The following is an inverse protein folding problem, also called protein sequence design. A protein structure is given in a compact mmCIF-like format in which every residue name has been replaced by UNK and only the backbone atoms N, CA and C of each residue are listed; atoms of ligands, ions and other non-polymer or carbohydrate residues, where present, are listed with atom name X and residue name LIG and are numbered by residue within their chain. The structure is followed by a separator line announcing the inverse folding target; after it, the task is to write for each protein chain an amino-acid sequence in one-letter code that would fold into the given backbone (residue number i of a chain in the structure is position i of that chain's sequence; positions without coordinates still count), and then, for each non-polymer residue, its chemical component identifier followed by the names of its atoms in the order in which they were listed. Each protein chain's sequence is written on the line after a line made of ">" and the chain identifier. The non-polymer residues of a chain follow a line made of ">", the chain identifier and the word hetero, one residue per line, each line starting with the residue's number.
data_IF_662151191950
#
_entry.id   IF_662151191950
#
_cell.length_a   1.000
_cell.length_b   1.000
_cell.length_c   1.000
_cell.angle_alpha   90.00
_cell.angle_beta   90.00
_cell.angle_gamma   90.00
#
_symmetry.space_group_name_H-M   'P 1'
#
loop_
_entity.id
_entity.type
_entity.pdbx_description
1 polymer ?
#
# COMPACT_ATOMS: atom_id res chain seq x y z
N UNK A 1 -16.15 -22.53 14.55
CA UNK A 1 -15.87 -21.34 15.08
C UNK A 1 -14.97 -21.00 15.62
N UNK A 2 -13.61 -19.97 15.27
CA UNK A 2 -12.67 -19.87 15.67
C UNK A 2 -12.32 -19.11 16.90
N UNK A 3 -10.87 -18.97 17.56
CA UNK A 3 -11.10 -18.27 18.65
C UNK A 3 -9.62 -17.51 18.73
N UNK A 4 -9.50 -16.25 19.16
CA UNK A 4 -8.89 -15.34 19.53
C UNK A 4 -8.53 -15.20 20.62
N UNK A 5 -6.98 -15.70 21.61
CA UNK A 5 -7.44 -15.88 23.18
C UNK A 5 -8.54 -15.97 24.00
N UNK A 6 -9.65 -17.49 23.61
CA UNK A 6 -10.67 -17.50 23.93
C UNK A 6 -11.58 -16.78 23.62
N UNK A 7 -11.83 -15.64 23.05
CA UNK A 7 -12.61 -14.79 22.49
C UNK A 7 -13.20 -15.27 21.31
N UNK A 8 -14.15 -15.62 20.93
CA UNK A 8 -15.17 -16.15 19.46
C UNK A 8 -14.49 -15.03 18.36
N UNK A 9 -14.05 -15.57 17.61
CA UNK A 9 -13.57 -15.09 16.23
C UNK A 9 -14.45 -15.14 15.32
N UNK A 10 -14.96 -14.32 13.91
CA UNK A 10 -15.52 -14.75 13.07
C UNK A 10 -15.26 -13.58 12.04
N UNK A 11 -14.94 -14.19 10.46
CA UNK A 11 -14.59 -13.40 9.85
C UNK A 11 -15.76 -13.39 9.07
N UNK A 12 -16.05 -11.67 8.63
CA UNK A 12 -16.72 -11.29 7.47
C UNK A 12 -16.42 -10.98 6.59
N UNK A 13 -16.55 -11.49 5.42
CA UNK A 13 -16.05 -11.48 3.79
C UNK A 13 -16.92 -10.53 2.72
N UNK A 14 -16.62 -9.74 2.53
CA UNK A 14 -17.31 -8.80 1.62
C UNK A 14 -16.77 -8.69 -0.11
N UNK A 15 -17.32 -8.57 -1.17
CA UNK A 15 -16.75 -8.67 -2.54
C UNK A 15 -16.26 -7.05 -2.45
N UNK A 16 -15.51 -6.69 -4.05
CA UNK A 16 -15.07 -5.40 -4.02
C UNK A 16 -16.58 -4.26 -4.35
N UNK A 17 -17.30 -4.94 -4.35
CA UNK A 17 -18.88 -3.90 -4.19
C UNK A 17 -19.19 -3.47 -2.73
N UNK A 18 -18.84 -4.47 -1.60
CA UNK A 18 -19.18 -4.42 -0.46
C UNK A 18 -20.54 -5.19 -0.39
N UNK A 19 -20.88 -6.06 -1.31
CA UNK A 19 -21.24 -7.22 -1.39
C UNK A 19 -21.10 -8.24 -0.03
N UNK A 20 -21.54 -8.74 1.02
CA UNK A 20 -21.12 -10.16 2.33
C UNK A 20 -21.58 -11.41 0.91
N UNK A 21 -19.97 -11.94 1.49
CA UNK A 21 -19.99 -13.02 0.67
C UNK A 21 -20.48 -14.35 1.54
N UNK A 22 -20.41 -13.96 2.79
CA UNK A 22 -20.87 -15.07 3.96
C UNK A 22 -21.45 -14.32 5.51
N UNK A 23 -22.69 -15.22 5.41
CA UNK A 23 -23.29 -14.81 6.81
C UNK A 23 -21.97 -14.81 7.87
N UNK A 24 -22.56 -13.72 8.82
CA UNK A 24 -22.06 -13.77 10.16
C UNK A 24 -22.84 -14.23 11.71
N UNK A 25 -22.40 -15.51 11.98
CA UNK A 25 -23.09 -15.24 13.64
C UNK A 25 -22.14 -15.64 14.41
N UNK A 26 -22.46 -15.05 15.77
CA UNK A 26 -22.22 -15.22 17.15
C UNK A 26 -22.65 -16.30 17.76
N UNK A 27 -21.85 -16.30 19.31
CA UNK A 27 -22.40 -17.65 20.07
C UNK A 27 -23.70 -16.70 20.13
N UNK A 28 -24.84 -17.60 21.11
CA UNK A 28 -26.10 -16.88 22.07
C UNK A 28 -25.32 -17.05 23.18
N UNK A 29 -25.63 -15.89 23.86
CA UNK A 29 -25.65 -14.78 24.92
C UNK A 29 -24.19 -14.03 24.98
N UNK A 30 -23.87 -13.94 23.94
CA UNK A 30 -22.96 -12.53 23.56
C UNK A 30 -23.25 -11.48 23.74
N UNK A 31 -22.89 -11.15 25.05
CA UNK A 31 -23.12 -9.42 25.27
C UNK A 31 -22.51 -8.08 24.61
N UNK A 32 -21.54 -8.56 23.77
CA UNK A 32 -20.51 -7.16 23.51
C UNK A 32 -20.12 -7.85 22.24
N UNK A 33 -19.87 -7.25 21.24
CA UNK A 33 -18.92 -7.55 20.00
C UNK A 33 -18.00 -6.20 19.79
N UNK A 34 -16.88 -6.74 18.94
CA UNK A 34 -15.97 -5.80 18.55
C UNK A 34 -16.07 -6.23 17.38
N UNK A 35 -16.01 -5.16 16.30
CA UNK A 35 -16.19 -5.24 14.76
C UNK A 35 -15.10 -4.40 14.17
N UNK A 36 -14.22 -4.91 13.56
CA UNK A 36 -12.95 -4.34 13.13
C UNK A 36 -12.56 -4.87 12.23
N UNK A 37 -11.97 -3.68 11.25
CA UNK A 37 -11.87 -3.49 9.76
C UNK A 37 -10.47 -3.35 9.45
N UNK A 38 -9.54 -3.86 8.44
CA UNK A 38 -8.26 -3.78 8.52
C UNK A 38 -8.42 -2.44 7.30
N UNK A 39 -7.24 -1.59 7.28
CA UNK A 39 -6.78 -0.31 6.31
C UNK A 39 -6.85 -1.16 4.72
N UNK A 40 -6.31 -0.19 4.17
CA UNK A 40 -5.27 -0.22 2.84
C UNK A 40 -4.55 -0.78 2.74
N UNK A 41 -4.15 -1.54 1.63
CA UNK A 41 -2.63 -1.87 1.12
C UNK A 41 -2.14 -3.16 2.51
N UNK A 42 -3.51 -3.91 2.27
CA UNK A 42 -3.49 -5.46 3.84
C UNK A 42 -4.22 -6.72 2.70
N UNK A 43 -3.58 -7.72 2.45
CA UNK A 43 -3.93 -9.22 2.20
C UNK A 43 -4.85 -9.34 3.32
N UNK A 44 -5.70 -10.44 2.86
CA UNK A 44 -6.65 -11.29 3.53
C UNK A 44 -6.02 -12.06 4.80
N UNK A 45 -4.87 -12.35 4.44
CA UNK A 45 -3.90 -12.96 5.49
C UNK A 45 -2.84 -11.94 6.65
N UNK A 46 -2.39 -11.31 6.39
CA UNK A 46 -2.25 -10.29 7.20
C UNK A 46 -3.17 -9.32 7.51
N UNK A 47 -4.13 -9.26 7.33
CA UNK A 47 -5.66 -9.01 7.87
C UNK A 47 -5.68 -9.28 8.96
N UNK A 48 -6.14 -10.91 9.04
CA UNK A 48 -6.09 -11.90 9.72
C UNK A 48 -5.19 -11.72 10.98
N UNK A 49 -3.82 -11.99 10.63
CA UNK A 49 -2.42 -11.76 11.35
C UNK A 49 -2.69 -10.59 12.27
N UNK A 50 -3.01 -9.37 11.30
CA UNK A 50 -3.03 -8.26 12.77
C UNK A 50 -4.45 -8.52 13.35
N UNK A 51 -5.77 -8.76 13.10
CA UNK A 51 -6.25 -8.98 14.00
C UNK A 51 -5.85 -9.93 15.27
N UNK A 52 -5.42 -11.26 14.74
CA UNK A 52 -4.85 -12.07 15.60
C UNK A 52 -3.63 -11.25 16.92
N UNK A 53 -3.04 -10.85 16.59
CA UNK A 53 -2.06 -9.77 17.30
C UNK A 53 -2.63 -9.00 17.95
N UNK A 54 -3.48 -8.03 17.67
CA UNK A 54 -4.60 -7.25 18.21
C UNK A 54 -4.95 -7.88 19.41
N UNK A 55 -5.48 -9.06 19.50
CA UNK A 55 -6.66 -8.98 20.32
C UNK A 55 -5.97 -10.23 21.16
N UNK A 56 -4.71 -10.68 21.11
CA UNK A 56 -3.99 -11.81 21.88
C UNK A 56 -3.52 -10.78 22.65
N UNK A 57 -3.02 -9.51 22.34
CA UNK A 57 -2.48 -7.97 23.30
C UNK A 57 -3.46 -7.71 24.03
N UNK A 58 -4.80 -7.19 23.36
CA UNK A 58 -5.86 -7.20 24.35
C UNK A 58 -6.00 -7.98 25.18
N UNK A 59 -6.02 -9.36 25.45
CA UNK A 59 -6.21 -10.53 26.14
C UNK A 59 -5.01 -9.99 27.51
N UNK A 60 -4.17 -9.81 27.12
CA UNK A 60 -3.24 -9.43 28.23
C UNK A 60 -3.29 -8.70 29.09
N UNK A 61 -4.04 -7.28 28.34
CA UNK A 61 -3.91 -6.18 29.10
C UNK A 61 -5.85 -5.87 29.93
N UNK A 62 -6.47 -6.52 29.25
CA UNK A 62 -7.69 -6.48 29.50
C UNK A 62 -8.05 -6.42 30.97
N UNK A 63 -8.68 -5.40 31.73
CA UNK A 63 -8.74 -5.30 33.76
C UNK A 63 -10.04 -6.23 34.09
N UNK A 64 -9.95 -6.71 34.56
CA UNK A 64 -11.03 -8.35 35.60
C UNK A 64 -12.58 -7.73 35.03
N UNK A 65 -12.91 -6.43 35.09
CA UNK A 65 -14.30 -5.69 34.55
C UNK A 65 -14.85 -6.60 33.41
N UNK A 66 -13.28 -6.45 32.29
CA UNK A 66 -13.83 -6.88 30.86
C UNK A 66 -14.08 -8.38 30.88
N UNK A 67 -13.27 -8.86 31.71
CA UNK A 67 -13.05 -10.52 31.65
C UNK A 67 -14.37 -11.60 31.97
N UNK A 68 -15.71 -10.59 32.76
CA UNK A 68 -16.89 -11.20 32.62
C UNK A 68 -17.80 -10.80 32.20
N UNK A 69 -17.42 -10.02 31.28
CA UNK A 69 -18.48 -9.87 29.44
C UNK A 69 -17.73 -11.00 28.91
N UNK A 70 -19.32 -11.37 28.06
CA UNK A 70 -19.52 -12.21 26.77
C UNK A 70 -18.82 -11.36 25.26
N UNK A 71 -17.49 -11.53 25.08
CA UNK A 71 -17.06 -10.84 24.02
C UNK A 71 -17.38 -11.75 22.68
N UNK A 72 -17.64 -11.32 21.23
CA UNK A 72 -17.16 -12.25 20.03
C UNK A 72 -17.08 -10.52 19.35
N UNK A 73 -15.75 -11.54 18.34
CA UNK A 73 -14.79 -10.62 17.75
C UNK A 73 -15.41 -10.93 15.98
N UNK A 74 -15.91 -9.80 14.82
CA UNK A 74 -16.02 -10.10 13.74
C UNK A 74 -14.97 -9.33 13.04
N UNK A 75 -14.10 -9.63 12.25
CA UNK A 75 -13.17 -9.42 11.61
C UNK A 75 -13.63 -9.59 9.98
N UNK A 76 -13.68 -8.09 9.89
CA UNK A 76 -14.12 -7.73 8.46
C UNK A 76 -12.71 -7.60 7.21
N UNK A 77 -12.92 -8.21 6.70
CA UNK A 77 -12.10 -8.99 5.16
C UNK A 77 -12.76 -8.37 3.67
N UNK A 78 -12.31 -7.47 3.23
CA UNK A 78 -12.58 -6.85 2.04
C UNK A 78 -11.57 -7.06 1.06
N UNK A 79 -11.71 -7.45 -0.41
CA UNK A 79 -10.34 -7.24 -1.50
C UNK A 79 -9.45 -5.85 -1.26
N UNK A 80 -8.18 -5.72 -0.60
CA UNK A 80 -7.53 -4.69 -0.52
C UNK A 80 -6.37 -5.49 -0.90
N UNK A 81 -5.39 -4.69 -1.80
CA UNK A 81 -4.32 -4.97 -2.40
C UNK A 81 -2.72 -4.80 -1.79
N UNK A 82 -1.97 -5.39 -1.57
CA UNK A 82 -0.80 -4.77 -0.84
C UNK A 82 0.18 -4.12 -1.99
N UNK A 83 0.51 -2.96 -1.82
CA UNK A 83 1.60 -2.73 -3.00
C UNK A 83 2.73 -3.00 -3.28
N UNK A 84 3.54 -3.79 -2.13
CA UNK A 84 4.63 -4.99 -2.47
C UNK A 84 4.18 -5.74 -3.25
N UNK A 85 3.38 -6.71 -3.12
CA UNK A 85 2.58 -8.05 -3.98
C UNK A 85 2.41 -7.04 -5.55
N UNK A 86 2.23 -5.93 -6.08
CA UNK A 86 2.58 -5.31 -7.25
C UNK A 86 3.60 -4.81 -7.82
N UNK A 87 4.78 -4.19 -6.71
CA UNK A 87 6.14 -3.88 -6.75
C UNK A 87 6.89 -5.22 -7.11
N UNK A 88 6.94 -6.19 -6.01
CA UNK A 88 7.60 -7.61 -5.96
C UNK A 88 6.93 -8.38 -7.40
N UNK A 89 5.28 -8.64 -7.34
CA UNK A 89 5.20 -9.40 -8.79
C UNK A 89 5.97 -8.77 -9.83
N UNK A 90 6.09 -7.38 -9.87
CA UNK A 90 6.63 -6.85 -10.96
C UNK A 90 8.15 -7.09 -11.31
N UNK A 91 9.33 -7.05 -10.04
CA UNK A 91 10.50 -7.34 -10.04
C UNK A 91 10.89 -8.45 -9.95
N UNK A 92 9.98 -9.73 -9.83
CA UNK A 92 10.52 -11.00 -9.82
C UNK A 92 9.94 -10.99 -11.26
N UNK A 93 9.09 -11.11 -12.26
CA UNK A 93 8.96 -10.76 -13.30
C UNK A 93 10.39 -10.26 -14.26
N UNK A 94 11.41 -9.66 -13.73
CA UNK A 94 12.30 -9.05 -14.32
C UNK A 94 13.78 -9.03 -14.26
N UNK A 95 13.64 -10.24 -12.87
CA UNK A 95 15.15 -9.91 -12.07
C UNK A 95 15.23 -8.77 -11.09
N UNK A 96 16.37 -9.19 -10.58
CA UNK A 96 15.97 -7.89 -9.07
C UNK A 96 17.07 -7.13 -9.39
N UNK A 97 16.32 -5.77 -9.26
CA UNK A 97 16.86 -4.50 -9.40
C UNK A 97 16.03 -3.49 -8.42
N UNK A 98 15.95 -3.23 -7.42
CA UNK A 98 15.80 -1.96 -6.39
C UNK A 98 17.08 -1.49 -6.80
N UNK A 99 16.60 -0.37 -7.51
CA UNK A 99 18.47 0.84 -7.84
C UNK A 99 17.07 2.17 -7.54
N UNK A 100 17.44 2.99 -6.84
CA UNK A 100 16.37 4.11 -6.62
C UNK A 100 16.25 4.86 -8.36
N UNK A 101 15.46 5.74 -8.09
CA UNK A 101 15.74 6.54 -9.19
C UNK A 101 16.21 7.84 -9.09
N UNK A 102 17.52 7.73 -9.66
CA UNK A 102 18.51 8.26 -9.56
C UNK A 102 19.65 7.33 -10.67
N UNK A 103 19.54 7.16 -11.61
CA UNK A 103 20.51 7.26 -13.08
C UNK A 103 19.84 7.60 -13.84
N UNK A 104 19.62 8.24 -15.11
CA UNK A 104 19.10 8.19 -16.03
C UNK A 104 19.84 7.16 -17.18
N UNK A 105 19.10 5.86 -16.99
CA UNK A 105 19.34 4.61 -17.24
C UNK A 105 17.95 4.18 -18.11
N UNK A 106 17.99 3.70 -19.24
CA UNK A 106 17.26 2.85 -19.85
C UNK A 106 16.84 1.50 -19.25
N UNK A 107 17.55 1.24 -17.90
CA UNK A 107 16.79 0.57 -16.91
C UNK A 107 15.86 0.88 -15.87
N UNK A 108 16.22 1.83 -15.76
CA UNK A 108 15.17 3.28 -14.73
C UNK A 108 13.64 3.95 -15.57
N UNK A 109 13.80 3.80 -16.68
CA UNK A 109 12.84 3.58 -17.43
C UNK A 109 12.13 2.27 -17.64
N UNK A 110 12.78 1.58 -18.49
CA UNK A 110 12.14 0.31 -18.24
C UNK A 110 11.55 -0.08 -17.10
N UNK A 111 11.85 -0.43 -16.13
CA UNK A 111 10.98 -0.19 -14.55
C UNK A 111 9.78 0.64 -14.72
N UNK A 112 9.72 2.15 -14.83
CA UNK A 112 8.98 2.83 -14.72
C UNK A 112 7.63 2.42 -16.03
N UNK A 113 8.30 2.16 -16.92
CA UNK A 113 6.95 1.63 -17.93
C UNK A 113 6.29 0.09 -17.39
N UNK A 114 7.12 -0.31 -16.67
CA UNK A 114 6.58 -1.52 -16.36
C UNK A 114 5.41 -1.51 -15.03
N UNK A 115 6.04 -0.33 -14.15
CA UNK A 115 4.75 0.17 -13.07
C UNK A 115 3.30 0.64 -13.72
N UNK A 116 4.07 1.57 -14.71
CA UNK A 116 2.74 1.68 -15.83
C UNK A 116 1.73 0.62 -15.85
N UNK A 117 2.27 -0.34 -16.33
CA UNK A 117 1.76 -1.43 -17.15
C UNK A 117 0.88 -2.00 -15.81
N UNK A 118 1.41 -2.04 -15.01
CA UNK A 118 0.58 -2.80 -13.79
C UNK A 118 -0.72 -1.91 -13.06
N UNK A 119 -0.01 -0.52 -13.15
CA UNK A 119 -1.93 0.08 -12.53
C UNK A 119 -2.18 0.55 -13.92
N UNK A 120 -2.31 0.34 -15.23
CA UNK A 120 -3.30 -0.03 -16.20
C UNK A 120 -4.10 -1.11 -16.13
N UNK A 121 -3.45 -2.64 -15.07
CA UNK A 121 -4.33 -3.71 -15.24
C UNK A 121 -5.23 -3.04 -13.84
N UNK A 122 -5.22 -1.93 -12.93
CA UNK A 122 -5.74 -2.18 -11.78
C UNK A 122 -7.31 -0.96 -12.33
N UNK A 123 -7.08 0.16 -13.45
CA UNK A 123 -8.25 0.83 -13.90
C UNK A 123 -8.77 0.29 -14.92
N UNK A 124 -8.14 -0.95 -16.00
CA UNK A 124 -9.27 -1.51 -16.94
C UNK A 124 -8.55 -0.91 -18.05
N UNK A 125 -9.59 -0.91 -19.28
CA UNK A 125 -9.13 -0.94 -20.64
C UNK A 125 -9.15 0.68 -20.99
N UNK A 126 -10.08 1.45 -20.29
CA UNK A 126 -9.63 3.06 -20.62
C UNK A 126 -8.69 3.72 -19.83
N UNK A 127 -8.15 3.43 -18.91
CA UNK A 127 -6.59 3.60 -18.53
C UNK A 127 -5.67 3.50 -19.33
N UNK A 128 -5.75 2.21 -20.63
CA UNK A 128 -4.68 1.89 -20.97
C UNK A 128 -4.01 2.84 -21.92
N UNK A 129 -4.63 3.94 -22.45
CA UNK A 129 -4.70 5.07 -23.53
C UNK A 129 -3.94 6.03 -22.40
N UNK A 130 -3.83 6.12 -21.37
CA UNK A 130 -3.78 7.84 -20.75
C UNK A 130 -2.27 6.75 -20.14
N UNK A 131 -2.37 5.69 -20.05
CA UNK A 131 -1.09 5.25 -19.57
C UNK A 131 0.13 5.25 -20.41
N UNK A 132 -0.41 4.56 -21.73
CA UNK A 132 0.47 4.85 -23.12
C UNK A 132 0.97 6.22 -23.22
N UNK A 133 0.30 7.25 -23.02
CA UNK A 133 0.51 8.71 -23.48
C UNK A 133 2.05 8.97 -21.99
N UNK A 134 1.65 8.31 -20.99
CA UNK A 134 2.75 8.21 -19.66
C UNK A 134 3.64 8.00 -19.74
N UNK A 135 3.66 6.55 -20.85
CA UNK A 135 5.03 6.38 -21.25
C UNK A 135 6.02 6.34 -22.16
N UNK A 136 5.01 7.24 -23.49
CA UNK A 136 6.13 7.94 -24.39
C UNK A 136 6.64 9.20 -23.55
N UNK A 137 6.67 10.06 -22.42
CA UNK A 137 7.27 10.74 -21.58
C UNK A 137 8.03 10.55 -21.18
N UNK A 138 8.17 9.64 -20.63
CA UNK A 138 9.25 9.05 -19.68
C UNK A 138 10.73 9.48 -19.67
N UNK A 139 11.11 9.19 -21.41
CA UNK A 139 12.31 9.84 -21.72
C UNK A 139 12.76 11.64 -21.89
N UNK A 140 11.52 12.34 -21.66
CA UNK A 140 11.29 13.52 -21.59
C UNK A 140 11.09 14.28 -20.17
N UNK A 141 10.83 13.50 -19.13
CA UNK A 141 10.53 13.78 -17.69
C UNK A 141 11.80 14.58 -17.00
N UNK A 142 13.19 13.87 -17.39
CA UNK A 142 14.87 14.92 -16.27
C UNK A 142 14.40 16.03 -17.27
N UNK A 143 13.98 17.11 -18.54
CA UNK A 143 14.53 17.72 -19.27
C UNK A 143 13.48 19.08 -19.80
N UNK A 144 12.36 18.30 -19.62
CA UNK A 144 10.98 18.92 -20.40
C UNK A 144 9.66 18.97 -19.27
N UNK A 145 9.49 20.57 -18.28
CA UNK A 145 8.68 20.87 -17.55
C UNK A 145 7.12 20.13 -18.06
N UNK A 146 6.94 21.02 -19.82
CA UNK A 146 5.42 20.42 -20.05
C UNK A 146 5.97 19.24 -19.99
N UNK A 147 6.56 18.33 -20.56
CA UNK A 147 6.49 16.68 -20.36
C UNK A 147 6.14 16.15 -19.10
N UNK A 148 6.31 16.51 -17.46
CA UNK A 148 5.80 16.52 -16.33
C UNK A 148 4.67 16.79 -16.31
N UNK A 149 4.04 17.81 -16.67
CA UNK A 149 2.83 18.50 -16.66
C UNK A 149 1.99 17.41 -17.17
N UNK A 150 2.38 17.08 -18.43
CA UNK A 150 1.44 16.07 -19.51
C UNK A 150 1.42 14.75 -18.72
N UNK A 151 2.30 14.27 -18.29
CA UNK A 151 2.94 12.88 -17.69
C UNK A 151 1.59 13.47 -16.24
N UNK A 152 1.88 14.12 -15.27
CA UNK A 152 1.07 14.02 -14.36
C UNK A 152 -0.48 14.78 -14.50
N UNK A 153 -0.91 14.87 -15.91
CA UNK A 153 -2.13 14.95 -15.96
C UNK A 153 -2.80 13.91 -16.43
N UNK A 154 -2.37 13.13 -17.41
CA UNK A 154 -2.27 11.43 -17.82
C UNK A 154 -2.70 10.54 -16.75
N UNK A 155 -1.55 10.78 -15.60
CA UNK A 155 -1.95 10.01 -14.71
C UNK A 155 -3.38 10.45 -13.50
N UNK A 156 -3.27 11.91 -13.20
CA UNK A 156 -4.93 12.39 -12.85
C UNK A 156 -6.01 11.77 -13.34
N UNK A 157 -6.15 12.16 -14.79
CA UNK A 157 -7.29 11.41 -15.67
C UNK A 157 -7.83 10.36 -15.30
N UNK A 158 -6.61 9.54 -14.27
CA UNK A 158 -7.63 7.90 -14.25
C UNK A 158 -8.15 7.55 -12.85
N UNK A 159 -8.66 9.54 -12.38
CA UNK A 159 -8.74 9.39 -10.93
C UNK A 159 -10.27 10.22 -10.77
N UNK A 160 -11.46 9.95 -10.64
CA UNK A 160 -12.67 10.84 -9.88
C UNK A 160 -12.50 12.36 -9.67
N UNK A 161 -12.45 13.23 -9.73
CA UNK A 161 -12.28 14.25 -9.00
C UNK A 161 -13.35 14.95 -8.31
N UNK A 162 -13.99 14.22 -8.57
CA UNK A 162 -15.42 14.30 -7.30
C UNK A 162 -14.72 13.48 -5.57
N UNK A 163 -14.29 12.54 -5.87
CA UNK A 163 -13.97 11.99 -4.50
C UNK A 163 -12.70 12.60 -3.64
N UNK A 164 -12.43 13.94 -3.97
CA UNK A 164 -11.40 14.67 -3.46
C UNK A 164 -12.12 15.35 -2.18
N UNK A 165 -10.82 15.54 -1.39
CA UNK A 165 -11.34 15.30 -0.62
C UNK A 165 -9.92 16.82 0.42
N UNK A 166 -10.40 17.75 1.09
CA UNK A 166 -9.14 18.55 1.89
C UNK A 166 -8.68 17.47 2.59
N UNK A 167 -9.26 16.49 3.91
CA UNK A 167 -8.82 15.74 4.91
C UNK A 167 -7.30 14.78 4.36
N UNK A 168 -7.08 14.36 2.89
CA UNK A 168 -6.62 13.60 2.62
C UNK A 168 -5.51 14.77 1.33
N UNK A 169 -5.81 15.84 1.46
CA UNK A 169 -4.67 16.40 0.39
C UNK A 169 -5.11 16.61 -0.78
N UNK A 170 -6.16 15.48 -1.25
CA UNK A 170 -6.16 15.04 -2.67
C UNK A 170 -6.61 16.66 -3.49
N UNK A 171 -7.17 17.00 -3.28
CA UNK A 171 -7.57 19.00 -3.37
C UNK A 171 -6.32 19.83 -3.96
N UNK A 172 -5.27 19.79 -2.93
CA UNK A 172 -3.89 20.15 -3.53
C UNK A 172 -3.19 19.08 -4.76
N UNK A 173 -3.32 18.05 -4.47
CA UNK A 173 -2.54 16.64 -5.63
C UNK A 173 -3.35 17.12 -6.60
N UNK A 174 -4.51 17.20 -7.09
CA UNK A 174 -4.96 17.43 -7.80
C UNK A 174 -4.95 19.17 -9.04
N UNK A 175 -4.65 19.98 -7.68
CA UNK A 175 -4.25 21.26 -8.33
C UNK A 175 -2.47 21.83 -9.01
N UNK A 176 -1.71 21.38 -8.34
CA UNK A 176 -0.39 21.46 -8.24
C UNK A 176 -0.28 20.73 -9.93
N UNK A 177 0.87 21.81 -10.26
CA UNK A 177 1.44 21.75 -11.80
C UNK A 177 2.18 20.25 -11.53
N UNK A 178 2.00 19.47 -12.81
CA UNK A 178 2.46 18.72 -12.26
C UNK A 178 4.64 18.56 -12.65
N UNK A 179 5.02 19.42 -13.13
CA UNK A 179 6.48 20.04 -12.90
C UNK A 179 6.85 20.18 -11.76
N UNK A 180 6.22 21.03 -10.60
CA UNK A 180 6.15 21.28 -9.62
C UNK A 180 6.20 19.54 -8.64
N UNK A 181 4.74 19.13 -8.82
CA UNK A 181 5.12 18.23 -7.71
C UNK A 181 6.33 17.14 -8.21
N UNK A 182 7.14 16.84 -9.75
CA UNK A 182 7.83 15.83 -10.09
C UNK A 182 8.75 16.59 -8.88
N UNK A 183 9.40 18.12 -9.05
CA UNK A 183 10.05 18.57 -8.50
C UNK A 183 10.41 18.22 -6.94
N UNK A 184 9.26 18.68 -6.09
CA UNK A 184 8.79 18.26 -4.92
C UNK A 184 9.28 16.94 -4.65
N UNK A 185 9.34 16.10 -5.40
CA UNK A 185 8.87 14.55 -5.23
C UNK A 185 11.03 14.22 -5.26
N UNK A 186 11.64 14.98 -5.66
CA UNK A 186 13.28 14.80 -5.88
C UNK A 186 13.78 14.54 -4.67
N UNK A 187 13.81 13.34 -4.38
CA UNK A 187 14.66 13.03 -3.03
C UNK A 187 16.26 13.19 -3.37
N UNK A 188 16.83 13.72 -2.70
CA UNK A 188 18.12 13.81 -2.70
C UNK A 188 18.91 12.27 -2.59
N UNK A 189 19.37 11.88 -3.96
CA UNK A 189 20.03 10.49 -3.66
C UNK A 189 20.78 10.62 -2.32
N UNK A 190 20.42 9.48 -1.46
CA UNK A 190 21.66 9.41 -0.85
C UNK A 190 23.07 9.15 -1.42
N UNK A 191 24.22 9.78 -1.38
CA UNK A 191 25.56 9.38 -1.81
C UNK A 191 25.69 8.10 -1.10
N UNK A 192 25.64 7.02 -2.01
CA UNK A 192 26.22 5.42 -1.30
C UNK A 192 27.52 5.88 -1.05
N UNK A 193 27.56 5.52 0.18
CA UNK A 193 28.71 5.54 1.03
C UNK A 193 29.87 5.18 0.08
N UNK A 194 31.28 5.59 -0.36
CA UNK A 194 32.09 4.75 -1.14
C UNK A 194 32.66 3.76 -0.14
N UNK A 195 32.56 2.57 -0.41
CA UNK A 195 33.27 1.48 0.64
C UNK A 195 34.52 1.76 1.31
N UNK A 196 34.74 1.72 2.74
CA UNK A 196 36.36 2.30 3.28
C UNK A 196 36.51 0.73 2.93
N UNK A 197 37.37 0.82 2.64
CA UNK A 197 37.88 -0.79 2.83
C UNK A 197 38.27 -1.51 4.08
N UNK A 198 38.22 -2.82 4.56
CA UNK A 198 38.59 -3.55 5.61
C UNK A 198 39.86 -3.14 6.03
N UNK A 199 39.80 -2.47 6.82
CA UNK A 199 41.03 -2.68 7.80
C UNK A 199 41.15 -3.23 9.29
N UNK A 200 41.43 -4.52 9.68
CA UNK A 200 41.36 -5.33 10.77
C UNK A 200 41.88 -4.35 11.95
N UNK A 201 41.98 -4.48 13.45
CA UNK A 201 42.01 -4.44 14.43
C UNK A 201 41.36 -4.35 15.76
N UNK A 202 41.57 -6.07 16.18
CA UNK A 202 41.03 -5.71 17.47
C UNK A 202 42.40 -5.09 18.07
N UNK A 203 41.81 -4.39 19.49
CA UNK A 203 42.55 -4.12 20.64
C UNK A 203 41.92 -4.08 22.15
N UNK A 204 42.48 -4.51 23.02
CA UNK A 204 41.83 -5.27 24.24
C UNK A 204 41.58 -4.11 25.14
N UNK A 205 41.06 -3.51 26.50
CA UNK A 205 41.04 -3.93 27.24
C UNK A 205 41.46 -2.10 28.20
N UNK A 206 40.14 -2.08 28.83
CA UNK A 206 40.40 -1.57 30.20
C UNK A 206 38.78 -0.98 30.96
#
# INVERSE_FOLDING_TARGET
>A
MNAIAQIPYVAAHFDKNGAALNQVTVPAGTTDVFVVSHGWNNDDAAAEKLYLELFENFAKVAPDLLRKRKFAIIGVIWPSKKFTDVVDAAVAAQGSASAGIAANSQAADATIKKKLDQIASMFGAEATVKIETAKGLIAHLENEPAARDEFVDAMRSLLDPKAAHDEDNSKLYLKMSGSLMLEKLKTATPVAASGAPAGGGSAALS
#
